data_IF_483472412851
#
_entry.id   IF_483472412851
#
_cell.length_a   1.000
_cell.length_b   1.000
_cell.length_c   1.000
_cell.angle_alpha   90.00
_cell.angle_beta   90.00
_cell.angle_gamma   90.00
#
_symmetry.space_group_name_H-M   'P 1'
#
loop_
_entity.id
_entity.type
_entity.pdbx_description
1 polymer ?
#
# COMPACT_ATOMS: atom_id res chain seq x y z
N UNK A 1 4.89 -4.56 23.87
CA UNK A 1 5.68 -4.48 22.55
C UNK A 1 5.40 -3.22 21.91
N UNK A 2 6.63 -1.99 22.83
CA UNK A 2 7.07 -1.46 21.88
C UNK A 2 6.71 -0.83 20.62
N UNK A 3 5.76 0.13 20.30
CA UNK A 3 5.93 0.74 18.78
C UNK A 3 6.81 1.46 18.48
N UNK A 4 7.61 1.16 17.95
CA UNK A 4 8.96 1.87 17.36
C UNK A 4 8.43 3.53 17.32
N UNK A 5 9.29 4.37 18.08
CA UNK A 5 9.26 5.45 18.01
C UNK A 5 8.85 6.30 16.59
N UNK A 6 7.90 7.02 16.81
CA UNK A 6 7.91 8.05 15.25
C UNK A 6 9.18 8.25 14.35
N UNK A 7 10.17 8.85 15.17
CA UNK A 7 11.31 9.70 15.07
C UNK A 7 11.99 8.20 14.12
N UNK A 8 11.72 6.92 14.86
CA UNK A 8 13.17 6.27 14.60
C UNK A 8 12.71 5.45 13.04
N UNK A 9 12.01 6.15 12.03
CA UNK A 9 12.07 6.16 10.76
C UNK A 9 12.32 7.13 9.94
N UNK A 10 12.58 8.27 10.28
CA UNK A 10 13.18 9.35 10.01
C UNK A 10 14.21 9.27 9.20
N UNK A 11 15.33 8.29 9.36
CA UNK A 11 16.33 8.32 8.70
C UNK A 11 16.27 7.42 7.35
N UNK A 12 14.92 6.69 7.18
CA UNK A 12 14.84 5.95 5.72
C UNK A 12 14.52 6.82 4.70
N UNK A 13 14.12 8.56 5.42
CA UNK A 13 13.54 9.74 4.07
C UNK A 13 14.73 10.52 3.95
N UNK A 14 15.95 9.87 4.10
CA UNK A 14 17.39 11.04 4.14
C UNK A 14 17.31 11.48 2.85
N UNK A 15 18.07 12.14 1.84
CA UNK A 15 18.30 12.57 0.93
C UNK A 15 19.65 10.37 0.29
N UNK A 16 20.26 10.63 1.73
CA UNK A 16 21.49 9.79 1.07
C UNK A 16 20.73 8.36 0.81
N UNK A 17 19.55 7.89 2.21
CA UNK A 17 18.87 6.60 1.98
C UNK A 17 17.83 6.46 0.90
N UNK A 18 17.58 7.63 0.32
CA UNK A 18 16.51 7.44 -0.66
C UNK A 18 17.38 7.37 -2.37
N UNK A 19 18.63 7.67 -2.35
CA UNK A 19 19.75 7.40 -3.36
C UNK A 19 20.01 5.77 -3.53
N UNK A 20 19.81 5.56 -1.86
CA UNK A 20 20.63 4.29 -1.86
C UNK A 20 19.33 3.51 -1.85
N UNK A 21 18.15 3.60 -1.87
CA UNK A 21 17.19 2.95 -2.41
C UNK A 21 16.82 2.83 -3.76
N UNK A 22 16.98 3.71 -3.94
CA UNK A 22 16.82 4.19 -5.80
C UNK A 22 17.78 2.98 -6.56
N UNK A 23 18.84 2.99 -5.72
CA UNK A 23 20.07 2.39 -6.40
C UNK A 23 19.49 0.93 -5.85
N UNK A 24 19.44 0.37 -4.96
CA UNK A 24 18.72 -1.02 -4.63
C UNK A 24 17.54 -1.53 -5.74
N UNK A 25 16.50 -0.42 -5.56
CA UNK A 25 15.55 -1.06 -6.63
C UNK A 25 15.61 -1.48 -7.61
N UNK A 26 16.48 -0.66 -8.78
CA UNK A 26 17.08 -0.53 -10.25
C UNK A 26 17.97 -1.44 -10.46
N UNK A 27 19.01 -1.89 -9.46
CA UNK A 27 19.78 -2.66 -9.69
C UNK A 27 19.94 -4.25 -9.32
N UNK A 28 19.05 -4.16 -8.11
CA UNK A 28 18.81 -5.68 -7.65
C UNK A 28 16.96 -5.94 -7.49
N UNK A 29 16.61 -5.15 -6.71
CA UNK A 29 15.06 -5.30 -6.61
C UNK A 29 14.32 -6.13 -7.71
N UNK A 30 14.29 -4.64 -8.42
CA UNK A 30 13.19 -5.17 -9.73
C UNK A 30 13.86 -5.86 -10.65
N UNK A 31 15.14 -5.83 -11.22
CA UNK A 31 15.70 -7.35 -12.27
C UNK A 31 15.07 -8.64 -11.27
N UNK A 32 15.13 -8.97 -9.79
CA UNK A 32 15.09 -10.09 -9.38
C UNK A 32 13.38 -10.15 -9.94
N UNK A 33 12.79 -9.53 -9.30
CA UNK A 33 10.70 -9.45 -9.45
C UNK A 33 10.74 -9.95 -10.97
N UNK A 34 11.40 -9.31 -12.10
CA UNK A 34 11.46 -9.15 -13.37
C UNK A 34 11.67 -11.21 -14.27
N UNK A 35 12.39 -11.41 -12.99
CA UNK A 35 12.94 -12.94 -13.89
C UNK A 35 12.05 -13.81 -13.29
N UNK A 36 11.19 -13.38 -12.46
CA UNK A 36 9.90 -14.30 -12.27
C UNK A 36 8.46 -14.16 -12.23
N UNK A 37 8.53 -12.10 -12.74
CA UNK A 37 7.03 -11.84 -12.49
C UNK A 37 7.51 -10.94 -14.08
N UNK A 38 6.30 -11.02 -14.79
CA UNK A 38 5.94 -9.87 -16.22
C UNK A 38 5.92 -8.89 -15.38
N UNK A 39 5.90 -7.78 -15.18
CA UNK A 39 4.70 -6.47 -15.17
C UNK A 39 4.54 -5.94 -16.02
N UNK A 40 3.24 -5.70 -16.13
CA UNK A 40 2.33 -4.97 -16.94
C UNK A 40 1.80 -3.60 -15.96
N UNK A 41 2.05 -2.45 -16.46
CA UNK A 41 1.23 -1.61 -15.75
C UNK A 41 0.24 -0.74 -16.91
N UNK A 42 -0.77 -0.19 -16.24
CA UNK A 42 -1.93 -0.11 -17.26
C UNK A 42 -2.55 0.99 -16.59
N UNK A 43 -3.17 1.84 -17.81
CA UNK A 43 -4.45 3.03 -16.95
C UNK A 43 -2.74 4.10 -16.15
N UNK A 44 -1.39 4.17 -16.81
CA UNK A 44 -0.30 5.18 -15.99
C UNK A 44 -0.97 6.42 -16.30
N UNK A 45 -1.28 6.97 -17.10
CA UNK A 45 -1.87 8.58 -17.28
C UNK A 45 -2.32 9.05 -15.99
N UNK A 46 -3.05 8.24 -15.36
CA UNK A 46 -4.02 8.76 -14.05
C UNK A 46 -2.83 8.74 -12.66
N UNK A 47 -1.91 8.46 -13.06
CA UNK A 47 -0.69 8.73 -12.25
C UNK A 47 0.46 9.51 -12.51
N UNK A 48 0.79 9.48 -13.84
CA UNK A 48 1.52 10.20 -14.87
C UNK A 48 1.43 12.29 -14.67
N UNK A 49 -0.26 12.08 -15.09
CA UNK A 49 -0.80 13.50 -15.20
C UNK A 49 -1.65 14.16 -13.65
N UNK A 50 -1.17 13.62 -12.39
CA UNK A 50 -1.63 13.79 -11.25
C UNK A 50 -0.37 14.70 -10.64
N UNK A 51 -0.30 16.21 -9.87
CA UNK A 51 0.10 16.68 -9.78
C UNK A 51 0.47 16.89 -8.11
N UNK A 52 1.53 16.70 -7.73
CA UNK A 52 1.58 17.25 -5.97
C UNK A 52 1.67 15.16 -5.24
N UNK A 53 1.59 15.45 -4.08
CA UNK A 53 1.43 13.77 -3.79
C UNK A 53 0.10 13.28 -3.67
N UNK A 54 0.05 12.23 -3.18
CA UNK A 54 -1.25 10.90 -3.41
C UNK A 54 -1.31 9.80 -2.87
N UNK A 55 -2.39 9.50 -2.36
CA UNK A 55 -2.38 8.30 -1.34
C UNK A 55 -2.62 6.87 -2.45
N UNK A 56 -1.87 5.95 -2.53
CA UNK A 56 -2.07 5.33 -3.64
C UNK A 56 -2.86 3.94 -2.85
N UNK A 57 -3.82 3.45 -3.22
CA UNK A 57 -4.78 2.38 -2.78
C UNK A 57 -4.81 1.29 -3.47
N UNK A 58 -4.14 0.38 -2.64
CA UNK A 58 -4.39 -1.07 -3.58
C UNK A 58 -4.78 -2.19 -2.48
N UNK A 59 -5.47 -3.37 -3.32
CA UNK A 59 -5.67 -4.58 -3.04
C UNK A 59 -4.45 -5.43 -2.15
N UNK A 60 -4.22 -6.05 -1.35
CA UNK A 60 -2.78 -6.89 -0.99
C UNK A 60 -3.30 -8.35 -0.61
N UNK A 61 -3.09 -9.12 -1.77
CA UNK A 61 -2.63 -10.47 -2.04
C UNK A 61 -1.22 -11.26 -1.54
N UNK A 62 0.32 -10.41 -1.86
CA UNK A 62 1.42 -10.75 -1.93
C UNK A 62 1.96 -9.94 -0.84
N UNK A 63 3.54 -10.62 -0.44
CA UNK A 63 4.37 -9.76 0.77
C UNK A 63 4.85 -8.63 -0.23
N UNK A 64 4.96 -9.00 -1.73
CA UNK A 64 5.91 -8.18 -2.72
C UNK A 64 4.64 -7.33 -3.55
N UNK A 65 3.86 -7.21 -2.98
CA UNK A 65 2.70 -5.97 -3.43
C UNK A 65 3.37 -4.86 -3.78
N UNK A 66 3.67 -4.49 -2.31
CA UNK A 66 4.67 -3.31 -2.10
C UNK A 66 5.88 -2.85 -3.00
N UNK A 67 5.98 -4.02 -3.65
CA UNK A 67 7.44 -4.22 -4.47
C UNK A 67 7.35 -3.57 -5.75
N UNK A 68 6.16 -4.09 -6.18
CA UNK A 68 5.29 -4.05 -7.49
C UNK A 68 4.90 -2.75 -8.16
N UNK A 69 4.12 -2.37 -6.03
CA UNK A 69 3.70 -0.85 -6.76
C UNK A 69 4.79 -0.02 -6.57
N UNK A 70 5.70 -0.32 -6.10
CA UNK A 70 6.99 0.88 -6.35
C UNK A 70 7.41 0.79 -7.58
N UNK A 71 7.78 -0.12 -8.46
CA UNK A 71 8.19 -0.47 -9.87
C UNK A 71 7.40 -0.03 -10.82
N UNK A 72 5.93 0.03 -10.56
CA UNK A 72 4.62 0.40 -11.29
C UNK A 72 4.70 2.04 -11.10
N UNK A 73 5.10 2.15 -10.61
CA UNK A 73 4.71 4.05 -9.89
C UNK A 73 6.43 4.62 -10.45
N UNK A 74 5.76 5.68 -11.29
CA UNK A 74 6.76 6.71 -12.11
C UNK A 74 7.86 7.26 -10.94
N UNK A 75 9.19 7.31 -10.96
CA UNK A 75 10.33 7.70 -10.19
C UNK A 75 10.35 8.67 -9.42
N UNK A 76 9.40 9.86 -9.59
CA UNK A 76 8.72 11.20 -8.46
C UNK A 76 7.79 10.58 -7.81
N UNK A 77 7.06 10.10 -7.69
CA UNK A 77 6.23 8.90 -6.20
C UNK A 77 7.19 7.71 -5.49
N UNK A 78 7.82 7.39 -6.53
CA UNK A 78 8.57 5.70 -6.08
C UNK A 78 9.60 6.21 -4.79
N UNK A 79 10.40 7.71 -5.34
CA UNK A 79 11.35 8.25 -4.47
C UNK A 79 10.72 8.27 -3.08
N UNK A 80 9.94 8.78 -3.11
CA UNK A 80 9.39 9.75 -1.91
C UNK A 80 7.46 9.45 -1.63
N UNK A 81 7.62 8.09 -1.72
CA UNK A 81 6.01 7.08 -0.77
C UNK A 81 7.23 6.63 0.27
N UNK A 82 5.87 6.67 1.14
CA UNK A 82 6.36 5.41 2.21
C UNK A 82 4.68 4.31 2.26
N UNK A 83 5.53 3.18 2.24
CA UNK A 83 4.70 1.92 2.42
C UNK A 83 4.03 1.87 4.01
N UNK A 84 2.92 1.91 3.86
CA UNK A 84 1.99 1.56 5.20
C UNK A 84 1.87 -0.28 5.30
N UNK A 85 2.26 -0.44 6.83
CA UNK A 85 2.60 -1.74 6.92
C UNK A 85 2.23 -2.00 7.95
N UNK A 86 1.77 -3.19 8.77
CA UNK A 86 0.74 -3.12 10.33
C UNK A 86 2.41 -3.55 10.97
N UNK A 87 2.58 -3.04 11.94
CA UNK A 87 3.48 -2.86 12.95
C UNK A 87 3.41 -4.47 13.51
N UNK A 88 2.47 -5.12 13.78
CA UNK A 88 2.84 -6.76 13.73
C UNK A 88 2.88 -7.60 13.31
N UNK A 89 3.16 -7.43 12.19
CA UNK A 89 3.56 -7.71 10.68
C UNK A 89 5.28 -8.27 10.89
N UNK A 90 6.07 -7.16 9.44
CA UNK A 90 7.08 -7.40 9.00
C UNK A 90 8.63 -6.44 10.20
N UNK A 91 7.71 -5.86 11.43
CA UNK A 91 8.42 -5.07 12.66
C UNK A 91 8.31 -5.62 13.63
N UNK A 92 8.16 -7.11 13.55
CA UNK A 92 8.31 -8.65 14.47
C UNK A 92 10.25 -8.59 14.89
N UNK A 93 10.79 -8.52 13.56
CA UNK A 93 11.97 -8.75 14.05
C UNK A 93 12.84 -7.46 13.12
N UNK A 94 13.85 -7.12 13.85
CA UNK A 94 14.09 -5.73 13.88
C UNK A 94 15.21 -5.69 12.26
N UNK A 95 15.58 -6.61 12.07
CA UNK A 95 16.41 -6.96 10.53
C UNK A 95 15.17 -6.60 9.28
N UNK A 96 13.96 -7.61 9.58
CA UNK A 96 12.97 -7.65 8.84
C UNK A 96 12.23 -5.86 8.52
N UNK A 97 12.32 -4.93 9.94
CA UNK A 97 11.93 -3.89 9.70
C UNK A 97 12.72 -3.20 9.03
N UNK A 98 14.26 -3.00 9.23
CA UNK A 98 15.17 -2.06 8.69
C UNK A 98 15.26 -2.86 6.93
N UNK A 99 15.18 -4.24 6.56
CA UNK A 99 15.09 -4.23 5.34
C UNK A 99 13.96 -3.54 4.57
N UNK A 100 12.47 -3.92 5.43
CA UNK A 100 11.54 -2.89 4.37
C UNK A 100 11.44 -1.51 4.91
N UNK A 101 12.33 -0.64 5.39
CA UNK A 101 12.54 0.61 5.59
C UNK A 101 13.35 0.89 4.62
N UNK A 102 14.41 -0.21 3.92
CA UNK A 102 15.62 -0.18 3.14
C UNK A 102 15.09 0.19 1.91
N UNK A 103 13.95 -0.96 1.63
CA UNK A 103 13.91 -1.53 0.69
C UNK A 103 12.51 -0.36 -0.14
N UNK A 104 11.17 0.01 0.64
CA UNK A 104 10.21 0.45 0.05
C UNK A 104 9.65 1.36 1.19
N UNK A 105 10.71 1.61 2.24
CA UNK A 105 9.83 2.92 2.78
C UNK A 105 9.13 2.25 3.91
N UNK A 106 9.41 1.19 4.71
CA UNK A 106 7.84 0.47 5.16
C UNK A 106 8.14 1.51 6.28
N UNK A 107 6.47 2.05 7.06
CA UNK A 107 6.32 2.70 7.61
C UNK A 107 5.10 1.65 8.83
N UNK A 108 5.32 1.35 10.53
CA UNK A 108 4.11 1.02 10.78
C UNK A 108 3.31 1.41 11.43
N UNK A 109 1.86 0.91 11.78
CA UNK A 109 0.88 1.61 12.16
C UNK A 109 0.32 0.14 12.72
N UNK A 110 0.10 0.61 14.02
CA UNK A 110 -0.51 -0.71 14.71
C UNK A 110 -1.75 -0.47 14.76
N UNK A 111 -2.88 -2.43 14.77
CA UNK A 111 -3.58 -2.81 14.03
C UNK A 111 -5.19 -2.22 15.23
N UNK A 112 -4.69 -2.46 16.59
CA UNK A 112 -5.26 -1.95 17.55
C UNK A 112 -5.16 -0.12 17.92
N UNK A 113 -6.00 -0.12 19.05
CA UNK A 113 -5.73 1.26 19.85
C UNK A 113 -4.17 2.12 19.43
N UNK A 114 -3.94 2.97 19.47
CA UNK A 114 -2.82 3.75 19.33
C UNK A 114 -2.26 4.24 17.77
N UNK A 115 -3.25 3.95 17.02
CA UNK A 115 -3.30 4.84 15.49
C UNK A 115 -2.72 5.93 15.40
N UNK A 116 -3.69 7.13 16.32
CA UNK A 116 -3.48 8.08 16.36
C UNK A 116 -2.52 9.10 15.99
N UNK A 117 -1.47 8.70 16.73
CA UNK A 117 -0.07 9.38 16.23
C UNK A 117 0.85 9.22 14.75
N UNK A 118 0.58 7.85 14.85
CA UNK A 118 1.15 7.58 12.90
C UNK A 118 0.38 8.17 11.84
N UNK A 119 -1.01 7.85 11.88
CA UNK A 119 -1.43 8.90 11.11
C UNK A 119 -1.12 10.28 10.89
N UNK A 120 -1.23 11.05 12.33
CA UNK A 120 -0.69 12.27 12.06
C UNK A 120 0.61 12.65 11.47
N UNK A 121 1.43 11.38 11.97
CA UNK A 121 2.86 11.70 10.89
C UNK A 121 2.75 11.58 9.42
N UNK A 122 1.88 10.64 9.29
CA UNK A 122 1.87 10.13 7.61
C UNK A 122 0.98 11.47 7.03
N UNK A 123 0.24 12.38 7.75
CA UNK A 123 -0.74 13.61 7.40
C UNK A 123 0.28 14.67 7.43
N UNK A 124 1.11 14.59 8.34
CA UNK A 124 2.54 15.87 8.04
C UNK A 124 3.51 15.08 6.84
N UNK A 125 3.80 13.84 6.46
CA UNK A 125 4.14 13.51 5.30
C UNK A 125 3.81 13.71 3.88
N UNK A 126 2.55 13.93 3.59
CA UNK A 126 1.69 14.43 2.92
C UNK A 126 1.40 15.94 2.94
N UNK A 127 1.26 16.62 3.77
CA UNK A 127 2.21 18.27 3.77
C UNK A 127 3.25 18.46 3.24
N UNK A 128 4.49 17.51 3.22
CA UNK A 128 5.40 17.65 3.02
C UNK A 128 5.88 17.24 1.61
N UNK A 129 4.66 16.98 0.84
CA UNK A 129 5.06 16.02 -0.70
C UNK A 129 5.23 15.10 -0.61
N UNK A 130 5.29 14.25 0.28
CA UNK A 130 5.34 12.68 0.35
C UNK A 130 4.50 12.19 -0.26
N UNK A 131 4.26 10.82 -0.68
CA UNK A 131 2.88 10.46 -1.31
C UNK A 131 2.57 9.01 -0.20
N UNK A 132 1.75 8.40 -0.29
CA UNK A 132 1.45 7.09 0.87
C UNK A 132 1.30 5.70 -0.12
N UNK A 133 1.45 4.71 0.08
CA UNK A 133 1.07 3.67 -0.54
C UNK A 133 0.55 2.07 0.78
N UNK A 134 -1.14 2.41 0.42
CA UNK A 134 -1.67 1.66 1.82
C UNK A 134 -2.54 0.62 1.37
N UNK A 135 -2.46 -0.76 1.68
CA UNK A 135 -3.34 -1.35 1.65
C UNK A 135 -4.52 -1.49 2.89
N UNK A 136 -5.29 -0.99 2.46
CA UNK A 136 -6.46 -0.74 3.80
C UNK A 136 -7.06 -1.97 4.06
N UNK A 137 -7.05 -3.21 3.44
CA UNK A 137 -7.44 -4.52 3.95
C UNK A 137 -6.70 -4.58 5.15
N UNK A 138 -5.47 -4.21 5.61
CA UNK A 138 -4.91 -4.20 6.55
C UNK A 138 -4.20 -6.01 6.81
N UNK A 139 -4.05 -6.86 6.05
CA UNK A 139 -3.66 -7.91 5.78
C UNK A 139 -3.92 -8.70 4.93
N UNK A 140 -2.68 -9.59 4.44
CA UNK A 140 -2.63 -10.35 2.98
C UNK A 140 -4.01 -11.12 2.88
N UNK A 141 -4.75 -11.12 1.59
CA UNK A 141 -5.75 -12.27 1.96
C UNK A 141 -5.53 -13.74 1.71
N UNK A 142 -6.41 -14.37 1.95
CA UNK A 142 -5.86 -15.85 2.06
C UNK A 142 -6.81 -16.22 0.70
N UNK A 143 -7.87 -16.09 0.14
CA UNK A 143 -7.96 -16.29 -0.86
C UNK A 143 -8.02 -15.67 -2.41
N UNK A 144 -7.03 -14.43 -2.24
CA UNK A 144 -7.18 -13.25 -3.74
C UNK A 144 -8.17 -12.79 -3.62
N UNK A 145 -9.36 -12.70 -2.88
CA UNK A 145 -9.94 -11.64 -3.00
C UNK A 145 -10.02 -10.41 -2.52
N UNK A 146 -10.43 -9.08 -2.76
CA UNK A 146 -10.22 -8.26 -1.88
C UNK A 146 -11.38 -8.13 -0.99
N UNK A 147 -10.73 -7.62 0.26
CA UNK A 147 -11.47 -7.42 1.69
C UNK A 147 -12.11 -6.02 0.99
N UNK A 148 -13.02 -5.62 2.65
CA UNK A 148 -13.43 -4.96 2.98
C UNK A 148 -11.83 -3.77 3.18
N UNK A 149 -12.19 -2.37 2.95
CA UNK A 149 -11.22 -1.17 2.90
C UNK A 149 -11.78 -0.82 4.37
N UNK A 150 -10.31 -0.46 5.19
CA UNK A 150 -10.08 0.27 6.44
C UNK A 150 -10.07 2.29 6.39
N UNK A 151 -11.00 2.77 6.86
CA UNK A 151 -11.41 4.22 6.81
C UNK A 151 -9.95 4.84 7.01
N UNK A 152 -8.83 4.38 7.35
CA UNK A 152 -6.97 4.91 7.68
C UNK A 152 -6.91 5.81 6.30
N UNK A 153 -7.16 5.23 5.05
CA UNK A 153 -6.93 6.26 3.50
C UNK A 153 -7.45 7.07 3.73
N UNK A 154 -8.99 7.37 4.00
CA UNK A 154 -9.88 8.14 3.61
C UNK A 154 -9.88 9.29 4.81
N UNK A 155 -9.21 8.46 6.42
CA UNK A 155 -8.96 9.90 6.74
C UNK A 155 -7.42 10.77 6.42
N UNK A 156 -6.57 10.28 6.17
CA UNK A 156 -5.62 10.70 5.65
C UNK A 156 -5.66 12.18 4.17
N UNK A 157 -6.84 11.16 3.22
CA UNK A 157 -7.43 11.85 1.74
C UNK A 157 -7.94 13.13 2.20
N UNK A 158 -8.82 13.05 3.89
CA UNK A 158 -9.73 14.04 3.93
C UNK A 158 -9.22 14.79 4.76
N UNK A 159 -8.69 14.76 6.02
CA UNK A 159 -8.21 15.72 6.69
C UNK A 159 -6.62 16.49 6.04
N UNK A 160 -6.25 16.06 4.44
CA UNK A 160 -4.86 16.31 3.96
C UNK A 160 -5.41 17.46 2.55
N UNK A 161 -6.39 16.95 2.11
CA UNK A 161 -7.26 17.02 0.73
C UNK A 161 -6.62 16.65 -0.07
N UNK A 162 -5.72 15.50 0.36
CA UNK A 162 -4.50 14.49 -1.11
C UNK A 162 -5.62 13.70 -1.55
N UNK A 163 -5.43 13.98 -2.66
CA UNK A 163 -6.04 12.94 -3.94
C UNK A 163 -6.08 11.39 -2.98
N UNK A 164 -6.80 10.19 -3.14
CA UNK A 164 -6.38 9.14 -3.78
C UNK A 164 -6.25 8.60 -4.85
N UNK A 165 -5.44 7.44 -5.24
CA UNK A 165 -4.97 6.75 -6.71
C UNK A 165 -5.69 5.23 -6.11
N UNK A 166 -6.69 4.90 -6.48
CA UNK A 166 -6.85 3.53 -6.52
C UNK A 166 -6.23 2.87 -7.46
N UNK A 167 -5.58 1.75 -7.25
CA UNK A 167 -4.89 0.85 -7.64
C UNK A 167 -5.55 -0.87 -7.87
N UNK A 168 -5.41 -1.91 -8.62
CA UNK A 168 -5.21 -3.21 -8.57
C UNK A 168 -4.63 -3.69 -8.80
N UNK A 169 -3.85 -4.51 -8.30
CA UNK A 169 -2.85 -5.86 -8.62
C UNK A 169 -3.34 -7.19 -9.03
N UNK A 170 -3.20 -7.54 -9.96
CA UNK A 170 -3.84 -8.75 -10.56
C UNK A 170 -2.34 -9.42 -10.80
N UNK A 171 -2.55 -11.15 -10.39
CA UNK A 171 -1.80 -11.92 -10.75
C UNK A 171 -0.85 -11.97 -9.57
N UNK A 172 -0.68 -11.19 -8.70
CA UNK A 172 0.17 -11.70 -7.72
C UNK A 172 0.31 -12.73 -6.98
N UNK A 173 -1.09 -13.04 -6.50
CA UNK A 173 -1.94 -14.48 -5.58
C UNK A 173 -1.21 -15.61 -6.13
N UNK A 174 -0.95 -15.81 -8.01
CA UNK A 174 -0.62 -17.25 -8.64
C UNK A 174 0.96 -16.81 -8.35
N UNK A 175 1.58 -15.79 -8.29
CA UNK A 175 3.02 -16.02 -8.19
C UNK A 175 3.53 -16.04 -6.83
N UNK A 176 3.06 -15.09 -5.77
CA UNK A 176 3.78 -15.38 -4.79
C UNK A 176 2.26 -15.52 -3.14
N UNK A 177 1.40 -15.70 -3.44
CA UNK A 177 0.65 -15.85 -1.79
C UNK A 177 1.49 -16.02 -0.80
N UNK A 178 0.32 -15.75 0.13
CA UNK A 178 0.72 -15.52 1.90
C UNK A 178 1.38 -16.58 2.36
N UNK A 179 0.61 -18.22 1.50
CA UNK A 179 1.20 -19.71 2.11
C UNK A 179 2.42 -20.05 1.33
N UNK A 180 2.99 -19.24 0.54
CA UNK A 180 4.17 -19.78 -0.36
C UNK A 180 5.41 -18.60 0.01
N UNK A 181 6.72 -19.66 -0.19
CA UNK A 181 8.34 -18.56 -0.06
C UNK A 181 8.59 -18.40 -1.35
N UNK A 182 8.21 -19.50 -1.82
CA UNK A 182 9.35 -19.20 -3.25
C UNK A 182 8.26 -19.10 -4.33
N UNK A 183 8.35 -17.78 -5.05
CA UNK A 183 7.37 -17.34 -6.36
C UNK A 183 7.20 -18.03 -7.38
N UNK A 184 6.46 -18.49 -7.55
CA UNK A 184 6.25 -18.78 -9.32
C UNK A 184 6.47 -18.13 -10.43
N UNK A 185 7.05 -18.25 -11.59
CA UNK A 185 7.14 -17.49 -12.66
C UNK A 185 5.31 -17.23 -12.98
N UNK A 186 5.37 -15.77 -13.41
CA UNK A 186 3.53 -15.52 -13.86
C UNK A 186 3.63 -14.24 -14.18
N UNK A 187 2.35 -13.91 -14.69
CA UNK A 187 2.08 -12.17 -15.30
C UNK A 187 1.45 -11.40 -14.20
N UNK A 188 1.98 -10.59 -14.16
CA UNK A 188 1.49 -8.99 -13.09
C UNK A 188 1.20 -8.03 -13.46
N UNK A 189 -0.55 -7.78 -13.59
CA UNK A 189 -0.81 -6.15 -14.22
C UNK A 189 -1.09 -5.40 -12.99
N UNK A 190 -0.72 -4.20 -12.68
CA UNK A 190 -0.71 -3.05 -12.26
C UNK A 190 -1.83 -1.96 -12.76
N UNK A 191 -3.21 -1.76 -12.52
CA UNK A 191 -4.08 -1.40 -13.50
C UNK A 191 -4.61 -0.15 -12.40
N UNK A 192 -4.30 1.46 -12.65
CA UNK A 192 -4.52 2.66 -11.70
C UNK A 192 -6.03 2.69 -12.20
N UNK A 193 -6.89 3.43 -11.26
CA UNK A 193 -7.57 3.99 -11.46
C UNK A 193 -7.68 5.60 -11.57
N UNK A 194 -9.06 6.33 -11.36
CA UNK A 194 -9.27 7.70 -11.68
C UNK A 194 -8.80 8.21 -10.51
N UNK A 195 -7.74 9.85 -10.34
CA UNK A 195 -8.01 9.90 -8.56
C UNK A 195 -9.18 10.28 -8.13
N UNK A 196 -9.57 10.24 -7.16
CA UNK A 196 -10.51 10.15 -5.88
C UNK A 196 -10.45 11.36 -4.92
N UNK A 197 -11.48 12.26 -5.54
CA UNK A 197 -11.27 13.42 -3.95
C UNK A 197 -12.40 13.27 -3.27
N UNK A 198 -12.24 13.19 -1.74
CA UNK A 198 -13.46 13.28 -0.86
C UNK A 198 -14.74 14.73 -1.60
N UNK A 199 -16.28 14.17 -1.43
CA UNK A 199 -16.93 15.47 -1.92
C UNK A 199 -17.17 15.86 -0.60
N UNK A 200 -18.20 17.21 -0.59
CA UNK A 200 -18.63 17.96 0.80
C UNK A 200 -19.49 17.33 1.83
N UNK A 201 -20.09 16.43 0.89
CA UNK A 201 -20.97 15.31 1.90
C UNK A 201 -20.46 14.20 2.08
N UNK A 202 -19.53 13.70 1.82
CA UNK A 202 -18.92 12.67 2.58
C UNK A 202 -18.13 12.37 3.78
N UNK A 203 -18.45 11.00 4.68
CA UNK A 203 -18.07 10.93 5.82
C UNK A 203 -16.19 9.63 5.00
N UNK A 204 -16.13 9.51 6.29
CA UNK A 204 -14.92 9.03 6.29
C UNK A 204 -14.78 7.31 5.68
N UNK A 205 -16.80 7.02 6.18
CA UNK A 205 -16.58 5.48 5.59
C UNK A 205 -17.40 5.42 4.21
N UNK A 206 -18.22 6.37 4.31
CA UNK A 206 -18.68 6.96 2.42
C UNK A 206 -17.97 7.27 1.57
N UNK A 207 -16.66 7.65 1.65
CA UNK A 207 -15.70 8.08 0.98
C UNK A 207 -14.72 6.72 0.39
N UNK A 208 -14.39 6.05 1.48
CA UNK A 208 -13.53 4.82 1.61
C UNK A 208 -14.16 3.10 1.04
N UNK A 209 -15.76 3.40 1.32
CA UNK A 209 -16.37 2.56 0.19
C UNK A 209 -16.82 2.61 -1.20
N UNK A 210 -16.16 4.60 -1.57
CA UNK A 210 -16.47 4.35 -2.83
C UNK A 210 -15.07 4.31 -3.38
N UNK A 211 -13.62 4.37 -2.80
CA UNK A 211 -12.54 3.78 -3.52
C UNK A 211 -12.77 2.58 -3.77
N UNK A 212 -13.01 1.39 -2.35
CA UNK A 212 -12.85 0.16 -2.74
C UNK A 212 -13.84 -0.02 -4.08
N UNK A 213 -14.72 0.32 -3.92
CA UNK A 213 -16.07 0.10 -5.45
C UNK A 213 -14.98 0.21 -6.50
N UNK A 214 -14.08 1.33 -6.26
CA UNK A 214 -13.10 1.55 -7.97
C UNK A 214 -12.19 0.75 -7.85
N UNK A 215 -11.45 -0.23 -7.15
CA UNK A 215 -10.22 -0.87 -6.96
C UNK A 215 -11.10 -2.36 -7.48
N UNK A 216 -12.22 -2.70 -7.09
CA UNK A 216 -13.18 -3.73 -7.24
C UNK A 216 -13.67 -3.58 -8.84
N UNK A 217 -13.81 -2.29 -9.73
CA UNK A 217 -14.56 -2.26 -10.72
C UNK A 217 -12.93 -2.54 -11.39
N UNK A 218 -11.70 -2.06 -10.78
CA UNK A 218 -10.47 -2.20 -11.90
C UNK A 218 -10.21 -3.80 -12.01
N UNK A 219 -10.61 -4.19 -10.84
CA UNK A 219 -10.24 -6.00 -11.23
C UNK A 219 -10.97 -6.92 -11.58
N UNK A 220 -12.19 -6.45 -12.03
CA UNK A 220 -13.76 -7.16 -13.40
C UNK A 220 -13.76 -7.71 -12.84
N UNK A 221 -14.81 -8.97 -13.62
CA UNK A 221 -15.58 -10.00 -13.35
C UNK A 221 -14.46 -11.36 -12.52
N UNK A 222 -13.45 -10.70 -12.75
CA UNK A 222 -12.36 -12.42 -12.69
C UNK A 222 -11.84 -11.81 -11.17
N UNK A 223 -11.64 -11.01 -10.57
CA UNK A 223 -11.36 -9.83 -9.20
C UNK A 223 -12.57 -9.71 -8.33
N UNK A 224 -13.41 -10.62 -8.55
CA UNK A 224 -14.69 -10.71 -7.97
C UNK A 224 -15.30 -11.79 -7.19
N UNK A 225 -13.68 -12.85 -6.54
CA UNK A 225 -14.30 -13.65 -5.53
C UNK A 225 -14.36 -13.12 -3.95
N UNK A 226 -15.61 -12.43 -3.65
CA UNK A 226 -15.74 -11.95 -2.46
C UNK A 226 -15.35 -12.71 -1.57
N UNK A 227 -14.44 -12.06 -0.69
CA UNK A 227 -14.10 -13.12 0.67
C UNK A 227 -15.76 -13.05 1.45
N UNK A 228 -16.20 -14.33 1.73
CA UNK A 228 -17.49 -14.37 2.27
C UNK A 228 -17.56 -13.73 3.59
N UNK A 229 -18.64 -12.97 3.77
CA UNK A 229 -19.54 -12.25 5.48
C UNK A 229 -18.71 -13.09 6.30
N UNK A 230 -18.12 -12.97 7.04
CA UNK A 230 -17.68 -13.52 8.48
C UNK A 230 -16.14 -14.22 8.08
N UNK A 231 -15.34 -14.47 7.22
CA UNK A 231 -14.59 -14.61 7.54
C UNK A 231 -13.06 -13.68 7.85
N UNK A 232 -13.59 -12.61 7.96
CA UNK A 232 -12.90 -11.42 8.26
C UNK A 232 -12.93 -11.36 10.64
N UNK A 233 -13.91 -11.95 10.51
CA UNK A 233 -14.23 -12.13 12.03
C UNK A 233 -13.63 -12.47 13.49
N UNK A 234 -13.21 -13.88 12.62
CA UNK A 234 -12.31 -14.55 13.87
C UNK A 234 -10.19 -13.97 13.85
N UNK A 235 -10.14 -13.55 15.08
CA UNK A 235 -9.47 -12.86 15.87
C UNK A 235 -9.09 -11.79 15.71
N UNK A 236 -9.52 -10.56 16.43
CA UNK A 236 -9.53 -9.73 16.84
C UNK A 236 -10.19 -8.26 16.41
N UNK A 237 -10.61 -8.21 15.92
CA UNK A 237 -11.61 -6.70 15.53
C UNK A 237 -11.50 -5.89 16.55
N UNK A 238 -10.16 -5.12 16.61
CA UNK A 238 -10.45 -3.71 17.13
C UNK A 238 -9.46 -2.71 16.29
N UNK A 239 -10.54 -1.33 16.28
CA UNK A 239 -10.47 -0.34 15.42
C UNK A 239 -9.22 0.06 15.41
N UNK A 240 -9.32 0.51 14.13
CA UNK A 240 -8.30 2.14 13.04
C UNK A 240 -8.60 3.01 13.90
N UNK A 241 -8.63 3.85 15.25
CA UNK A 241 -9.04 5.18 15.73
C UNK A 241 -7.51 5.60 16.24
#
# INVERSE_FOLDING_TARGET
METPALDEAAWARTKGMRRVRAALQSSLMFPALSSFCRLTVRDDEHVRDLNGPAIFVANHVSALDAVVMAEALPARYRHRSVVVAAADSIFKRKWEARLAQVTVDAFPIPRGGGARPHLEYLKDLLRRKWSVIIFPEGRLTATGAIGTFRKGAAILAMDTGTPIVPAYVDGMYDVLPRFRRVPRPGRVTVTFGPAETAAPHDDYDSFISRVESVVRRLAGPTGVAVEPPGASRSEGSTYWY
#
